data_IF_012200022747
#
_entry.id   IF_012200022747
#
_cell.length_a   1.000
_cell.length_b   1.000
_cell.length_c   1.000
_cell.angle_alpha   90.00
_cell.angle_beta   90.00
_cell.angle_gamma   90.00
#
_symmetry.space_group_name_H-M   'P 1'
#
loop_
_entity.id
_entity.type
_entity.pdbx_description
1 polymer ?
#
# COMPACT_ATOMS: atom_id res chain seq x y z
N UNK A 1 20.50 44.14 -23.82
CA UNK A 1 20.76 42.56 -23.65
C UNK A 1 20.61 42.57 -22.09
N UNK A 2 19.67 41.91 -21.73
CA UNK A 2 19.69 40.95 -21.03
C UNK A 2 18.67 39.94 -21.01
N UNK A 3 19.88 39.02 -20.72
CA UNK A 3 19.55 37.31 -20.97
C UNK A 3 18.61 37.32 -19.51
N UNK A 4 17.76 36.43 -19.86
CA UNK A 4 16.70 35.89 -19.28
C UNK A 4 17.27 34.43 -19.25
N UNK A 5 18.15 33.88 -18.59
CA UNK A 5 18.29 32.29 -18.32
C UNK A 5 17.14 32.26 -17.43
N UNK A 6 15.99 31.53 -18.14
CA UNK A 6 15.19 31.00 -17.45
C UNK A 6 15.71 29.50 -17.16
N UNK A 7 15.94 29.54 -15.87
CA UNK A 7 16.22 28.45 -14.97
C UNK A 7 14.87 27.47 -14.76
N UNK A 8 14.51 26.69 -15.48
CA UNK A 8 13.79 25.41 -15.61
C UNK A 8 14.48 24.49 -14.61
N UNK A 9 14.18 24.52 -12.94
CA UNK A 9 13.85 24.09 -12.25
C UNK A 9 13.10 22.87 -12.17
N UNK A 10 13.63 21.56 -13.12
CA UNK A 10 12.18 20.94 -13.20
C UNK A 10 12.65 19.97 -11.44
N UNK A 11 11.81 20.21 -10.82
CA UNK A 11 11.10 19.60 -9.78
C UNK A 11 10.55 18.19 -10.23
N UNK A 12 11.25 17.50 -10.63
CA UNK A 12 10.81 15.76 -11.06
C UNK A 12 9.12 15.82 -9.82
N UNK A 13 8.27 15.24 -10.79
CA UNK A 13 7.33 15.09 -9.55
C UNK A 13 7.16 13.20 -9.65
N UNK A 14 7.03 13.61 -7.82
CA UNK A 14 6.96 12.19 -7.30
C UNK A 14 5.89 11.50 -8.14
N UNK A 15 6.17 10.19 -8.67
CA UNK A 15 5.50 8.87 -8.62
C UNK A 15 4.81 8.62 -8.08
N UNK A 16 3.81 8.15 -7.58
CA UNK A 16 2.99 7.20 -6.67
C UNK A 16 1.89 6.24 -7.41
N UNK A 17 2.31 5.15 -7.26
CA UNK A 17 1.01 3.68 -7.45
C UNK A 17 1.02 3.40 -6.05
N UNK A 18 -0.90 3.01 -6.19
CA UNK A 18 -1.78 2.69 -5.31
C UNK A 18 -2.32 1.88 -5.59
N UNK A 19 -2.00 0.44 -5.16
CA UNK A 19 -2.89 -0.79 -5.52
C UNK A 19 -3.66 -0.95 -4.90
N UNK A 20 -5.17 -1.37 -5.20
CA UNK A 20 -6.38 -0.99 -4.90
C UNK A 20 -7.02 -0.09 -4.86
N UNK A 21 -6.82 1.19 -5.48
CA UNK A 21 -7.02 2.60 -4.94
C UNK A 21 -7.95 3.09 -5.71
N UNK A 22 -8.83 2.31 -6.07
CA UNK A 22 -10.49 2.57 -6.79
C UNK A 22 -11.46 2.72 -5.56
N UNK A 23 -11.17 2.33 -4.06
CA UNK A 23 -11.84 2.62 -2.98
C UNK A 23 -11.38 2.31 -1.77
N UNK A 24 -11.83 2.64 -0.65
CA UNK A 24 -11.80 2.46 1.02
C UNK A 24 -10.40 3.69 1.34
N UNK A 25 -9.64 3.12 1.59
CA UNK A 25 -8.46 3.43 2.02
C UNK A 25 -7.49 4.06 0.85
N UNK A 26 -7.28 3.34 -0.12
CA UNK A 26 -6.40 3.29 -1.12
C UNK A 26 -6.80 4.64 -2.33
N UNK A 27 -8.41 4.92 -2.50
CA UNK A 27 -9.03 5.90 -2.44
C UNK A 27 -8.61 7.32 -2.02
N UNK A 28 -8.93 7.64 -0.61
CA UNK A 28 -8.15 8.04 0.14
C UNK A 28 -6.98 8.24 0.26
N UNK A 29 -6.01 7.98 0.33
CA UNK A 29 -4.37 7.71 0.17
C UNK A 29 -4.41 8.60 -1.30
N UNK A 30 -5.34 7.97 -2.46
CA UNK A 30 -4.74 8.68 -3.16
C UNK A 30 -5.06 9.92 -3.53
N UNK A 31 -6.10 10.61 -2.97
CA UNK A 31 -6.62 12.05 -2.64
C UNK A 31 -5.81 13.06 -1.92
N UNK A 32 -5.44 12.50 -0.69
CA UNK A 32 -4.62 12.81 -0.30
C UNK A 32 -2.84 13.08 -0.71
N UNK A 33 -2.19 12.26 -1.57
CA UNK A 33 -0.99 12.10 -1.82
C UNK A 33 -1.05 12.99 -2.83
N UNK A 34 -2.22 13.31 -3.79
CA UNK A 34 -2.27 14.48 -4.94
C UNK A 34 -2.12 15.25 -4.19
N UNK A 35 -3.03 16.18 -3.00
CA UNK A 35 -3.04 17.25 -2.48
C UNK A 35 -1.26 17.52 -2.16
N UNK A 36 -0.64 16.57 -1.66
CA UNK A 36 0.86 16.68 -1.57
C UNK A 36 1.42 16.94 -2.79
N UNK A 37 0.66 16.78 -3.84
CA UNK A 37 1.64 17.50 -5.35
C UNK A 37 2.43 16.37 -6.10
N UNK A 38 2.06 14.96 -5.43
CA UNK A 38 2.09 13.53 -6.20
C UNK A 38 1.76 13.39 -7.30
N UNK A 39 2.25 12.95 -8.67
CA UNK A 39 1.23 12.31 -9.46
C UNK A 39 1.17 10.95 -9.01
N UNK A 40 -0.34 11.01 -9.20
CA UNK A 40 -0.76 9.44 -8.43
C UNK A 40 -1.42 8.79 -9.08
N UNK A 41 -1.16 7.57 -9.34
CA UNK A 41 -1.69 6.19 -10.28
C UNK A 41 -2.45 5.48 -9.87
N UNK A 42 -3.50 5.72 -9.77
CA UNK A 42 -4.35 4.35 -8.84
C UNK A 42 -4.52 3.22 -9.84
N UNK A 43 -4.37 1.52 -8.72
CA UNK A 43 -4.75 0.45 -9.76
C UNK A 43 -5.74 -0.28 -9.45
N UNK A 44 -6.37 -0.74 -10.35
CA UNK A 44 -7.65 -1.15 -10.29
C UNK A 44 -7.63 -2.83 -11.04
N UNK A 45 -8.17 -3.61 -10.82
CA UNK A 45 -8.59 -5.02 -11.36
C UNK A 45 -9.70 -4.31 -12.42
N UNK A 46 -10.53 -3.71 -11.88
CA UNK A 46 -11.77 -3.97 -13.02
C UNK A 46 -11.67 -2.35 -13.61
N UNK A 47 -11.32 -2.25 -14.83
CA UNK A 47 -11.08 -0.77 -15.71
C UNK A 47 -12.38 0.19 -15.69
N UNK A 48 -13.46 -0.52 -15.46
CA UNK A 48 -14.72 0.29 -15.11
C UNK A 48 -14.33 1.21 -13.83
N UNK A 49 -14.17 0.79 -12.42
CA UNK A 49 -14.45 0.99 -11.52
C UNK A 49 -12.77 1.94 -11.14
N UNK A 50 -11.97 1.56 -11.95
CA UNK A 50 -10.84 2.68 -12.09
C UNK A 50 -10.69 3.79 -12.68
N UNK A 51 -11.29 3.97 -13.96
CA UNK A 51 -11.63 5.27 -14.54
C UNK A 51 -12.56 5.73 -13.89
N UNK A 52 -14.01 5.45 -13.40
CA UNK A 52 -14.65 5.96 -12.59
C UNK A 52 -14.00 6.71 -11.40
N UNK A 53 -13.02 5.58 -10.40
CA UNK A 53 -12.41 6.71 -9.30
C UNK A 53 -11.28 7.36 -9.52
N UNK A 54 -10.69 7.37 -10.86
CA UNK A 54 -9.56 8.44 -11.49
C UNK A 54 -10.18 9.72 -11.65
N UNK A 55 -11.01 9.11 -12.33
CA UNK A 55 -12.18 10.83 -13.02
C UNK A 55 -11.99 12.16 -11.83
N UNK A 56 -13.21 11.08 -10.55
CA UNK A 56 -13.72 11.64 -9.40
C UNK A 56 -12.34 12.36 -8.78
N UNK A 57 -11.49 11.69 -8.86
CA UNK A 57 -10.14 12.16 -8.13
C UNK A 57 -9.22 13.17 -8.55
N UNK A 58 -9.11 12.91 -10.43
CA UNK A 58 -8.38 13.19 -11.44
C UNK A 58 -7.10 13.32 -11.12
N UNK A 59 -6.86 12.31 -10.74
CA UNK A 59 -5.85 11.30 -11.20
C UNK A 59 -5.70 10.23 -12.41
N UNK A 60 -4.30 9.60 -12.27
CA UNK A 60 -4.29 8.83 -13.44
C UNK A 60 -4.79 7.22 -12.74
N UNK A 61 -4.57 6.21 -13.67
CA UNK A 61 -4.80 5.05 -13.40
C UNK A 61 -4.82 4.00 -14.26
N UNK A 62 -4.64 3.15 -13.70
CA UNK A 62 -4.01 1.49 -14.55
C UNK A 62 -4.39 0.27 -14.36
N UNK A 63 -4.93 -0.41 -15.01
CA UNK A 63 -5.75 -2.06 -14.94
C UNK A 63 -4.38 -2.72 -14.26
N UNK A 64 -5.00 -3.41 -12.96
CA UNK A 64 -4.08 -3.73 -12.05
C UNK A 64 -4.48 -4.95 -11.03
N UNK A 65 -4.47 -6.50 -11.83
CA UNK A 65 -4.69 -7.40 -10.85
C UNK A 65 -3.43 -7.88 -9.93
N UNK A 66 -3.52 -7.65 -9.31
CA UNK A 66 -1.77 -8.08 -7.98
C UNK A 66 -1.88 -9.36 -7.71
N UNK A 67 -2.91 -10.23 -8.47
CA UNK A 67 -2.54 -11.49 -8.37
C UNK A 67 -2.04 -12.28 -9.22
N UNK A 68 -2.08 -11.39 -10.33
CA UNK A 68 -2.05 -11.73 -11.71
C UNK A 68 -0.19 -11.33 -12.05
N UNK A 69 0.45 -12.10 -12.35
CA UNK A 69 1.94 -11.81 -13.17
C UNK A 69 2.29 -10.78 -14.38
N UNK A 70 1.42 -11.52 -15.08
CA UNK A 70 1.18 -10.62 -16.57
C UNK A 70 0.52 -9.15 -16.30
N UNK A 71 -0.36 -9.23 -15.22
CA UNK A 71 -1.46 -7.92 -15.12
C UNK A 71 -0.31 -6.99 -14.44
N UNK A 72 0.73 -7.73 -13.17
CA UNK A 72 1.29 -6.37 -13.04
C UNK A 72 2.70 -6.03 -14.13
N UNK A 73 3.14 -7.10 -14.74
CA UNK A 73 4.33 -6.67 -15.69
C UNK A 73 3.78 -5.76 -16.59
N UNK A 74 2.74 -6.35 -16.94
CA UNK A 74 1.81 -4.79 -17.81
C UNK A 74 1.88 -3.57 -17.39
N UNK A 75 1.06 -3.49 -15.84
CA UNK A 75 1.43 -2.10 -15.54
C UNK A 75 2.38 -1.68 -15.18
N UNK A 76 3.63 -2.00 -14.75
CA UNK A 76 4.98 -1.98 -14.37
C UNK A 76 5.34 -1.55 -15.83
N UNK A 77 5.79 -1.79 -17.14
CA UNK A 77 5.77 -1.27 -18.77
C UNK A 77 4.64 -0.03 -18.71
N UNK A 78 3.57 -0.08 -18.94
CA UNK A 78 3.07 1.14 -19.00
C UNK A 78 2.81 2.09 -18.45
N UNK A 79 3.23 2.39 -16.77
CA UNK A 79 3.91 3.31 -16.07
C UNK A 79 5.27 3.80 -16.56
N UNK A 80 6.04 2.86 -16.69
CA UNK A 80 7.91 3.19 -17.04
C UNK A 80 7.67 4.07 -18.71
N UNK A 81 6.52 3.61 -19.44
CA UNK A 81 6.08 4.35 -20.96
C UNK A 81 5.69 5.77 -20.66
N UNK A 82 4.42 5.84 -19.91
CA UNK A 82 4.10 7.22 -19.69
C UNK A 82 4.68 7.99 -18.95
N UNK A 83 5.27 7.47 -17.85
CA UNK A 83 5.81 8.47 -16.57
C UNK A 83 7.90 8.81 -16.08
N UNK A 84 8.09 7.45 -17.03
CA UNK A 84 9.48 7.04 -16.65
C UNK A 84 9.74 5.90 -15.37
N UNK A 85 8.50 5.83 -14.82
CA UNK A 85 8.71 5.08 -13.44
C UNK A 85 7.73 5.35 -12.51
N UNK A 86 7.84 4.53 -11.48
CA UNK A 86 7.59 4.93 -9.80
C UNK A 86 8.40 5.23 -9.37
N UNK A 87 8.17 6.08 -8.41
CA UNK A 87 9.29 6.62 -7.17
C UNK A 87 8.28 6.09 -5.69
N UNK A 88 6.79 5.80 -5.65
CA UNK A 88 6.70 5.73 -4.55
C UNK A 88 5.38 4.42 -4.42
N UNK A 89 5.45 3.22 -4.11
CA UNK A 89 4.50 2.10 -3.97
C UNK A 89 4.19 1.93 -3.29
N UNK A 90 2.59 1.97 -3.02
CA UNK A 90 1.70 1.96 -1.88
C UNK A 90 0.87 0.36 -2.35
N UNK A 91 1.21 -0.08 -1.40
CA UNK A 91 0.92 -2.19 -1.42
C UNK A 91 -0.42 -1.93 -0.78
N UNK A 92 -1.48 -1.49 -0.89
CA UNK A 92 -2.85 -0.96 -0.35
C UNK A 92 -3.81 -2.43 -0.43
N UNK A 93 -3.96 -3.06 -2.03
CA UNK A 93 -4.96 -4.35 -2.09
C UNK A 93 -4.58 -5.13 -1.44
N UNK A 94 -5.87 -5.65 -0.64
CA UNK A 94 -6.24 -6.59 0.12
C UNK A 94 -7.39 -7.09 0.26
N UNK A 95 -8.04 -8.38 0.83
CA UNK A 95 -9.07 -8.91 1.08
C UNK A 95 -9.19 -9.56 2.33
N UNK A 96 -10.60 -9.22 3.15
CA UNK A 96 -10.83 -10.25 4.36
C UNK A 96 -10.40 -11.61 4.80
N UNK A 97 -10.96 -12.11 3.32
CA UNK A 97 -11.42 -13.55 3.19
C UNK A 97 -12.88 -14.01 3.88
N UNK A 98 -13.33 -15.01 3.83
CA UNK A 98 -14.60 -15.28 4.28
C UNK A 98 -14.31 -15.12 5.55
N UNK A 99 -15.47 -14.92 6.42
CA UNK A 99 -15.28 -14.84 8.19
C UNK A 99 -15.90 -16.63 8.38
N UNK A 100 -15.27 -17.35 8.64
CA UNK A 100 -15.32 -18.69 9.01
C UNK A 100 -14.72 -19.04 10.38
N UNK A 101 -15.00 -20.02 10.86
CA UNK A 101 -14.38 -20.62 12.69
C UNK A 101 -13.42 -21.25 12.20
N UNK A 102 -12.29 -20.96 13.44
CA UNK A 102 -10.76 -21.27 13.12
C UNK A 102 -10.77 -22.94 13.07
N UNK A 103 -11.78 -23.65 13.08
CA UNK A 103 -11.92 -24.89 12.92
C UNK A 103 -12.43 -25.63 11.13
N UNK A 104 -13.04 -24.07 10.67
CA UNK A 104 -13.76 -24.42 9.48
C UNK A 104 -12.49 -24.22 8.69
N UNK A 105 -11.91 -23.12 8.90
CA UNK A 105 -10.70 -22.93 7.96
C UNK A 105 -10.32 -24.12 6.93
N UNK A 106 -10.19 -23.82 5.74
CA UNK A 106 -9.73 -24.47 4.69
C UNK A 106 -8.29 -23.85 4.41
N UNK A 107 -7.04 -25.33 3.74
CA UNK A 107 -6.07 -24.63 2.96
C UNK A 107 -6.47 -23.47 1.41
N UNK A 108 -7.49 -23.74 0.69
CA UNK A 108 -8.32 -22.89 -0.30
C UNK A 108 -8.05 -21.06 -0.11
N UNK A 109 -9.42 -21.31 1.11
CA UNK A 109 -8.83 -19.99 1.71
C UNK A 109 -7.99 -19.62 2.38
N UNK A 110 -7.01 -19.89 2.81
CA UNK A 110 -6.05 -19.86 3.27
C UNK A 110 -4.78 -19.15 2.20
N UNK A 111 -4.62 -19.80 1.26
CA UNK A 111 -4.49 -19.39 -0.34
C UNK A 111 -4.34 -18.27 -0.61
N UNK A 112 -6.04 -17.98 -0.87
CA UNK A 112 -6.72 -17.17 -1.58
C UNK A 112 -6.02 -15.84 -0.78
N UNK A 113 -6.17 -15.66 0.66
CA UNK A 113 -6.00 -14.39 1.49
C UNK A 113 -3.93 -14.24 0.91
N UNK A 114 -3.70 -15.31 1.41
CA UNK A 114 -2.17 -15.15 1.57
C UNK A 114 -1.55 -14.38 -0.49
N UNK A 115 -2.37 -15.48 -1.46
CA UNK A 115 -2.11 -14.56 -2.57
C UNK A 115 -2.19 -13.16 -3.25
N UNK A 116 -3.43 -12.57 -2.27
CA UNK A 116 -4.02 -11.36 -2.45
C UNK A 116 -3.05 -10.20 -1.69
N UNK A 117 -2.84 -10.59 -0.18
CA UNK A 117 -2.22 -9.42 0.82
C UNK A 117 -0.95 -9.71 1.19
N UNK A 118 -0.32 -10.94 0.73
CA UNK A 118 1.35 -11.67 0.67
C UNK A 118 2.08 -11.02 -0.52
N UNK A 119 1.47 -12.63 -0.99
CA UNK A 119 2.33 -12.74 -2.29
C UNK A 119 2.22 -11.62 -3.35
N UNK A 120 1.00 -10.90 -3.57
CA UNK A 120 0.80 -9.36 -4.16
C UNK A 120 1.78 -8.82 -3.76
N UNK A 121 1.85 -8.24 -3.10
CA UNK A 121 3.16 -7.22 -2.40
C UNK A 121 4.37 -8.13 -3.14
N UNK A 122 5.10 -9.15 -2.95
CA UNK A 122 6.21 -9.59 -3.46
C UNK A 122 6.08 -9.24 -5.41
N UNK A 123 4.62 -9.92 -5.52
CA UNK A 123 4.51 -9.51 -7.42
C UNK A 123 5.16 -7.71 -7.92
N UNK A 124 4.51 -7.07 -6.96
CA UNK A 124 4.65 -5.66 -6.95
C UNK A 124 5.87 -5.34 -6.95
N UNK A 125 6.57 -5.20 -6.03
CA UNK A 125 8.12 -5.02 -5.46
C UNK A 125 8.50 -5.70 -6.67
N UNK A 126 8.78 -6.91 -6.91
CA UNK A 126 9.38 -7.54 -8.07
C UNK A 126 9.28 -6.84 -9.27
N UNK A 127 8.25 -6.65 -9.62
CA UNK A 127 8.08 -5.99 -10.96
C UNK A 127 8.77 -4.45 -11.33
N UNK A 128 8.27 -3.77 -10.06
CA UNK A 128 8.63 -2.07 -9.94
C UNK A 128 9.89 -1.71 -9.86
N UNK A 129 10.64 -2.59 -8.66
CA UNK A 129 11.99 -3.02 -8.23
C UNK A 129 13.10 -2.40 -9.44
N UNK A 130 12.87 -2.27 -10.83
CA UNK A 130 14.21 -1.62 -11.46
C UNK A 130 13.60 0.04 -11.78
N UNK A 131 12.82 0.31 -11.09
CA UNK A 131 11.80 1.75 -11.39
C UNK A 131 12.19 2.42 -10.29
N UNK A 132 11.96 1.77 -9.04
CA UNK A 132 12.25 2.33 -7.45
C UNK A 132 13.70 2.47 -7.41
N UNK A 133 15.07 1.56 -7.88
CA UNK A 133 16.19 1.56 -7.90
C UNK A 133 16.72 2.78 -8.63
N UNK A 134 16.08 3.57 -9.54
CA UNK A 134 16.00 4.52 -10.38
C UNK A 134 15.61 5.68 -10.05
N UNK A 135 14.78 5.30 -8.52
CA UNK A 135 14.27 6.95 -7.93
C UNK A 135 15.29 7.35 -7.29
N UNK A 136 15.46 8.62 -7.08
CA UNK A 136 16.06 9.61 -6.13
C UNK A 136 15.88 9.30 -4.22
N UNK A 137 14.16 9.18 -4.49
CA UNK A 137 13.82 9.26 -2.85
C UNK A 137 12.79 7.64 -3.00
N UNK A 138 13.22 6.29 -3.28
CA UNK A 138 12.07 5.08 -3.56
C UNK A 138 11.34 5.05 -2.01
N UNK A 139 10.42 4.75 -2.24
CA UNK A 139 9.37 4.56 -1.24
C UNK A 139 8.84 3.07 -1.40
N UNK A 140 8.61 2.28 -0.19
CA UNK A 140 7.23 1.10 -0.48
C UNK A 140 6.98 1.52 1.00
N UNK A 141 5.46 1.34 0.43
CA UNK A 141 4.42 1.33 1.46
C UNK A 141 3.33 -0.13 1.95
N UNK A 142 3.72 -0.94 2.47
CA UNK A 142 2.84 -2.15 2.55
C UNK A 142 1.96 -1.66 3.85
N UNK A 143 0.55 -1.78 3.42
CA UNK A 143 -1.13 -1.33 4.26
C UNK A 143 -0.72 -3.12 4.76
N UNK A 144 -0.73 -3.25 5.99
CA UNK A 144 -1.02 -4.29 6.74
C UNK A 144 -2.08 -4.34 7.65
N UNK A 145 -2.01 -4.47 9.12
CA UNK A 145 -3.12 -4.51 10.18
C UNK A 145 -2.33 -5.09 11.54
N UNK A 146 -2.82 -4.35 12.60
CA UNK A 146 -2.57 -4.70 14.37
C UNK A 146 -2.82 -6.35 14.50
N UNK A 147 -3.81 -6.70 13.52
CA UNK A 147 -3.60 -7.97 13.48
C UNK A 147 -2.62 -9.08 12.92
N UNK A 148 -1.83 -8.56 11.89
CA UNK A 148 -0.66 -9.18 11.68
C UNK A 148 0.28 -9.16 12.99
N UNK A 149 0.15 -8.53 13.67
CA UNK A 149 1.16 -7.79 14.76
C UNK A 149 0.89 -8.95 16.01
N UNK A 150 2.17 -9.39 15.94
CA UNK A 150 2.18 -10.47 17.73
C UNK A 150 1.76 -9.97 18.69
N UNK A 151 2.70 -9.03 18.80
CA UNK A 151 2.73 -8.03 19.89
C UNK A 151 1.43 -7.25 20.35
N UNK A 152 0.16 -6.97 19.20
CA UNK A 152 -0.90 -6.35 19.39
C UNK A 152 -1.82 -7.28 19.84
N UNK A 153 -1.84 -8.90 18.94
CA UNK A 153 -2.67 -9.88 19.38
C UNK A 153 -2.11 -10.05 21.01
N UNK A 154 -1.04 -10.18 21.55
CA UNK A 154 -0.87 -11.02 22.88
C UNK A 154 -1.52 -10.01 23.98
N UNK A 155 -1.75 -8.57 23.55
CA UNK A 155 -2.47 -7.66 24.45
C UNK A 155 -4.01 -7.67 24.34
N UNK A 156 -4.61 -8.25 25.52
CA UNK A 156 -6.00 -8.83 25.83
C UNK A 156 -6.65 -7.41 26.54
N UNK A 157 -6.03 -6.53 26.32
CA UNK A 157 -7.11 -4.99 26.23
C UNK A 157 -7.19 -4.46 25.12
N UNK A 158 -6.58 -4.83 23.82
CA UNK A 158 -7.18 -4.96 22.39
C UNK A 158 -8.17 -5.65 21.74
N UNK A 159 -8.43 -5.07 20.70
CA UNK A 159 -10.08 -5.92 20.13
C UNK A 159 -9.28 -6.60 19.05
N UNK A 160 -8.30 -6.85 18.60
CA UNK A 160 -7.75 -7.67 17.63
C UNK A 160 -7.22 -9.01 18.58
N UNK A 161 -6.88 -9.10 19.77
CA UNK A 161 -6.89 -10.26 20.48
C UNK A 161 -7.99 -11.33 20.35
N UNK A 162 -9.71 -10.60 20.68
CA UNK A 162 -10.22 -11.47 20.56
C UNK A 162 -10.59 -11.74 19.11
N UNK A 163 -10.52 -11.05 17.90
CA UNK A 163 -11.25 -11.29 16.86
C UNK A 163 -10.44 -12.68 15.70
N UNK A 164 -10.96 -13.65 15.65
CA UNK A 164 -10.73 -15.17 14.79
C UNK A 164 -10.84 -15.15 13.81
N UNK A 165 -9.67 -14.12 13.37
CA UNK A 165 -9.65 -14.13 12.09
C UNK A 165 -8.37 -14.91 11.07
N UNK A 166 -8.37 -15.86 11.55
CA UNK A 166 -6.67 -16.56 11.14
C UNK A 166 -6.42 -16.17 9.82
N UNK A 167 -7.19 -16.81 8.85
CA UNK A 167 -6.22 -16.56 7.41
C UNK A 167 -5.51 -15.30 7.00
N UNK A 168 -6.53 -14.02 7.64
CA UNK A 168 -6.31 -12.61 7.51
C UNK A 168 -4.99 -12.22 8.34
N UNK A 169 -5.22 -12.50 9.40
CA UNK A 169 -3.94 -12.36 10.54
C UNK A 169 -2.33 -13.21 10.38
N UNK A 170 -2.64 -14.37 9.58
CA UNK A 170 -1.68 -15.06 9.06
C UNK A 170 -0.92 -13.94 7.73
N UNK A 171 -1.91 -13.61 7.06
CA UNK A 171 -1.10 -13.03 5.38
C UNK A 171 -0.53 -11.66 5.66
N UNK A 172 -0.96 -10.77 7.06
CA UNK A 172 -0.91 -9.67 7.62
C UNK A 172 0.66 -10.04 8.27
N UNK A 173 0.95 -10.91 9.12
CA UNK A 173 1.61 -11.42 9.91
C UNK A 173 3.11 -11.15 9.12
N UNK A 174 2.73 -12.20 7.38
CA UNK A 174 3.56 -12.56 6.79
C UNK A 174 3.98 -11.45 6.00
N UNK A 175 3.23 -10.25 5.58
CA UNK A 175 3.60 -8.89 5.47
C UNK A 175 4.34 -8.00 6.22
N UNK A 176 4.18 -7.88 7.03
CA UNK A 176 5.24 -7.64 7.95
C UNK A 176 6.45 -8.15 7.73
N UNK A 177 6.79 -9.62 8.04
CA UNK A 177 8.36 -10.11 8.24
C UNK A 177 8.80 -9.96 6.90
N UNK A 178 7.90 -9.98 5.76
CA UNK A 178 8.76 -9.79 4.40
C UNK A 178 8.73 -8.35 4.46
N UNK A 179 8.30 -7.17 4.79
CA UNK A 179 8.89 -5.87 4.65
C UNK A 179 9.64 -5.63 5.41
N UNK A 180 10.11 -6.22 6.78
CA UNK A 180 11.34 -6.44 7.07
C UNK A 180 12.49 -6.82 6.95
N UNK A 181 12.26 -7.95 6.09
CA UNK A 181 12.98 -8.85 5.25
C UNK A 181 13.44 -8.02 4.25
N UNK A 182 12.80 -7.38 3.60
CA UNK A 182 13.03 -6.19 2.29
C UNK A 182 13.78 -5.06 2.77
N UNK A 183 13.23 -4.74 3.58
CA UNK A 183 14.06 -3.37 4.33
C UNK A 183 15.23 -3.82 4.59
N UNK A 184 15.62 -4.78 5.26
CA UNK A 184 17.54 -4.75 5.78
C UNK A 184 18.01 -5.28 4.71
N UNK A 185 17.59 -5.82 3.46
CA UNK A 185 18.61 -6.40 2.17
C UNK A 185 18.32 -5.06 0.89
N UNK A 186 17.18 -4.23 0.91
CA UNK A 186 17.19 -3.59 0.12
C UNK A 186 17.93 -1.85 0.49
N UNK A 187 18.82 -1.55 1.31
CA UNK A 187 18.74 -0.32 2.43
C UNK A 187 18.24 0.69 1.09
N UNK A 188 18.70 0.78 0.27
CA UNK A 188 18.61 1.55 -0.87
C UNK A 188 16.89 2.52 -0.99
N UNK A 189 16.18 1.31 -0.73
CA UNK A 189 14.36 1.79 -0.92
C UNK A 189 14.28 2.04 0.86
N UNK A 190 13.49 2.97 0.91
CA UNK A 190 12.61 3.09 2.59
C UNK A 190 11.34 1.94 2.14
N UNK A 191 11.89 1.21 3.31
CA UNK A 191 10.39 0.06 3.33
C UNK A 191 9.98 -0.14 4.18
N UNK A 192 8.48 0.04 4.45
CA UNK A 192 7.62 0.45 6.08
C UNK A 192 6.53 -0.63 5.39
N UNK A 193 5.94 -0.55 6.94
CA UNK A 193 4.90 -1.41 7.37
C UNK A 193 3.70 -0.26 7.70
N UNK A 194 2.53 -0.07 7.13
CA UNK A 194 1.63 0.67 8.35
C UNK A 194 -0.14 -0.02 8.30
N UNK A 195 -0.42 0.38 9.78
CA UNK A 195 -1.51 -0.20 10.41
C UNK A 195 -2.32 1.12 10.61
N UNK A 196 -3.77 0.48 9.25
CA UNK A 196 -4.95 1.85 9.00
C UNK A 196 -5.20 1.84 10.49
N UNK A 197 -5.53 0.74 11.33
CA UNK A 197 -6.72 0.60 12.54
C UNK A 197 -7.65 0.45 12.05
N UNK A 198 -8.47 0.25 12.69
CA UNK A 198 -9.83 -0.38 12.64
C UNK A 198 -10.87 0.88 12.07
N UNK A 199 -11.01 0.90 11.07
CA UNK A 199 -11.25 2.27 9.46
C UNK A 199 -12.61 1.25 9.45
N UNK A 200 -13.70 2.56 9.16
CA UNK A 200 -14.59 2.72 8.93
C UNK A 200 -14.93 2.23 7.22
N UNK A 201 -14.78 1.04 6.78
CA UNK A 201 -14.32 1.25 5.28
C UNK A 201 -15.63 0.14 4.04
N UNK A 202 -15.97 -0.02 3.16
CA UNK A 202 -16.42 -1.15 2.57
C UNK A 202 -16.26 -2.60 2.86
N UNK A 203 -14.72 -2.54 3.23
CA UNK A 203 -14.09 -3.81 3.47
C UNK A 203 -14.14 -4.59 4.84
N UNK A 204 -14.87 -3.99 5.84
CA UNK A 204 -15.61 -4.30 6.95
C UNK A 204 -16.85 -4.01 7.21
N UNK A 205 -17.90 -3.59 6.12
CA UNK A 205 -18.97 -3.18 6.24
C UNK A 205 -19.37 -1.81 7.08
N UNK A 206 -18.73 -1.17 6.53
CA UNK A 206 -18.33 0.26 7.42
C UNK A 206 -18.42 0.51 8.87
N UNK A 207 -18.04 -0.54 9.24
CA UNK A 207 -17.70 -1.03 10.72
C UNK A 207 -16.69 -0.11 11.49
N UNK A 208 -16.21 0.13 12.64
CA UNK A 208 -15.28 0.84 13.32
C UNK A 208 -14.98 2.47 13.54
N UNK A 209 -14.44 2.84 14.53
CA UNK A 209 -14.34 4.09 15.09
C UNK A 209 -13.60 4.91 14.50
N UNK A 210 -12.62 5.10 13.20
CA UNK A 210 -12.35 5.81 12.82
C UNK A 210 -12.36 6.22 11.40
N UNK A 211 -12.70 7.26 10.62
CA UNK A 211 -12.48 7.71 9.45
C UNK A 211 -12.12 6.93 8.34
N UNK A 212 -12.11 7.46 7.10
CA UNK A 212 -11.13 7.00 5.74
C UNK A 212 -9.74 8.15 6.19
N UNK A 213 -9.94 9.11 6.65
CA UNK A 213 -8.70 10.07 6.46
C UNK A 213 -7.88 9.83 7.86
N UNK A 214 -8.33 9.28 8.93
CA UNK A 214 -7.78 8.74 10.06
C UNK A 214 -7.02 7.69 9.82
N UNK A 215 -7.32 6.79 8.99
CA UNK A 215 -7.04 5.53 8.65
C UNK A 215 -5.60 5.53 7.68
N UNK A 216 -5.87 6.80 6.98
CA UNK A 216 -4.97 7.03 5.98
C UNK A 216 -3.78 8.03 6.82
N UNK A 217 -3.57 8.32 7.56
CA UNK A 217 -2.41 9.06 8.55
C UNK A 217 -1.61 8.59 7.96
N UNK A 218 -1.39 7.38 8.45
CA UNK A 218 -0.16 6.61 8.44
C UNK A 218 0.39 6.25 6.86
N UNK A 219 -0.14 5.93 6.34
CA UNK A 219 0.07 5.61 4.81
C UNK A 219 0.81 6.69 3.88
N UNK A 220 0.08 7.94 4.40
CA UNK A 220 0.37 9.24 3.84
C UNK A 220 1.84 9.94 4.16
N UNK A 221 1.89 9.70 5.09
CA UNK A 221 2.95 10.05 6.40
C UNK A 221 4.22 8.85 6.15
N UNK A 222 4.01 7.46 5.87
CA UNK A 222 5.03 7.09 4.79
C UNK A 222 5.23 6.89 3.53
N UNK A 223 4.35 7.34 2.70
CA UNK A 223 4.66 7.64 1.54
C UNK A 223 5.18 8.89 0.79
N UNK A 224 5.22 9.90 1.74
CA UNK A 224 6.04 11.02 1.68
C UNK A 224 7.47 11.63 2.81
N UNK A 225 8.22 10.51 2.64
CA UNK A 225 9.20 10.71 4.00
C UNK A 225 9.77 10.87 2.67
N UNK A 226 11.21 11.29 3.15
CA UNK A 226 12.20 11.53 2.55
C UNK A 226 13.40 10.11 2.07
N UNK A 227 14.46 10.67 1.39
CA UNK A 227 15.71 9.65 1.54
C UNK A 227 16.00 9.04 2.73
N UNK A 228 16.14 10.21 3.66
CA UNK A 228 16.94 10.20 5.43
C UNK A 228 15.70 9.64 6.48
N UNK A 229 14.39 9.11 5.56
CA UNK A 229 13.38 8.79 6.24
C UNK A 229 12.98 7.54 6.99
N UNK A 230 12.45 6.68 7.49
CA UNK A 230 12.70 5.26 8.70
C UNK A 230 12.87 4.52 7.25
N UNK A 231 12.92 3.02 7.34
CA UNK A 231 13.08 1.94 6.59
C UNK A 231 12.71 0.36 7.86
N UNK A 232 11.94 -0.30 7.48
CA UNK A 232 11.97 -1.44 8.44
C UNK A 232 11.02 -1.31 10.05
N UNK A 233 10.25 -0.16 9.30
CA UNK A 233 9.53 0.61 10.74
C UNK A 233 7.75 -0.27 10.29
N UNK A 234 7.19 -0.38 11.39
CA UNK A 234 5.96 -0.94 11.64
C UNK A 234 5.30 0.43 12.31
N UNK A 235 4.27 1.38 11.61
CA UNK A 235 3.72 2.46 12.30
C UNK A 235 2.35 2.14 12.12
N UNK A 236 1.37 2.75 13.15
CA UNK A 236 -0.09 3.88 12.85
C UNK A 236 0.16 4.89 12.91
N UNK A 237 -1.27 5.67 13.33
CA UNK A 237 -1.27 7.15 13.25
C UNK A 237 -0.67 8.13 14.54
N UNK A 238 -0.77 6.94 15.80
CA UNK A 238 0.15 7.20 17.08
C UNK A 238 1.55 7.15 17.23
N UNK A 239 2.35 6.43 16.40
CA UNK A 239 3.41 5.80 16.50
C UNK A 239 3.85 4.76 15.94
N UNK A 240 4.82 3.74 16.33
CA UNK A 240 5.52 2.96 16.51
C UNK A 240 4.41 1.66 16.90
N UNK A 241 4.82 0.74 15.97
CA UNK A 241 3.37 -0.54 16.60
C UNK A 241 4.89 -1.55 16.63
N UNK A 242 4.58 -2.31 17.63
CA UNK A 242 5.63 -3.54 17.87
C UNK A 242 4.83 -4.55 16.88
N UNK A 243 5.93 -5.54 16.35
CA UNK A 243 5.92 -6.63 15.53
C UNK A 243 5.47 -8.13 16.07
#
# INVERSE_FOLDING_TARGET
MTDHTDENTGISTTTTLITGGNKGLGFEAARRLKEHGHRVVIGARDAGRGQQAAGELGVEWVQLDVTSDASVAAAAQDLEERFGGVDVLVNNAGISGPFVGVDEMDAAIMTSVLDTNTVAAVRTIHAFLPQLRRSSAPVVVNVSSGLGSFAVRADESRIEHSLPTLAYSASKAALDMLTAVYAQFLPEIRINVVDPGYTATEFNGNSGPQTVTEGTDAVVAMATIGSDGPTGTFTDRHGVVGW
#
